data_IF_633624687490
#
_entry.id   IF_633624687490
#
_cell.length_a   1.000
_cell.length_b   1.000
_cell.length_c   1.000
_cell.angle_alpha   90.00
_cell.angle_beta   90.00
_cell.angle_gamma   90.00
#
_symmetry.space_group_name_H-M   'P 1'
#
loop_
_entity.id
_entity.type
_entity.pdbx_description
1 polymer ?
#
# COMPACT_ATOMS: atom_id res chain seq x y z
N UNK A 1 3.86 -0.71 -3.48
CA UNK A 1 2.91 -1.60 -2.64
C UNK A 1 2.05 -0.79 -2.16
N UNK A 2 1.76 -0.31 -1.08
CA UNK A 2 0.94 0.52 -0.74
C UNK A 2 -0.69 0.43 -1.58
N UNK A 3 -0.71 1.10 -2.79
CA UNK A 3 -1.59 1.20 -3.36
C UNK A 3 -2.03 -0.06 -4.11
N UNK A 4 -1.44 -0.51 -4.48
CA UNK A 4 -1.79 -2.09 -5.16
C UNK A 4 -1.97 -2.91 -4.24
N UNK A 5 -1.89 -3.06 -2.82
CA UNK A 5 -2.43 -3.66 -1.92
C UNK A 5 -3.88 -2.90 -1.62
N UNK A 6 -3.99 -1.58 -1.37
CA UNK A 6 -5.58 -1.35 -0.86
C UNK A 6 -6.24 -1.47 -2.37
N UNK A 7 -5.83 -1.76 -3.51
CA UNK A 7 -6.80 -1.94 -4.67
C UNK A 7 -6.97 -3.53 -4.62
N UNK A 8 -6.24 -4.33 -4.03
CA UNK A 8 -6.49 -5.63 -3.84
C UNK A 8 -7.73 -5.92 -2.83
N UNK A 9 -7.65 -5.37 -1.77
CA UNK A 9 -8.54 -4.88 -0.96
C UNK A 9 -10.05 -4.93 -1.53
N UNK A 10 -9.84 -3.57 -1.81
CA UNK A 10 -10.71 -3.02 -2.04
C UNK A 10 -11.56 -4.44 -3.48
N UNK A 11 -10.77 -4.67 -4.50
CA UNK A 11 -11.45 -5.35 -5.45
C UNK A 11 -11.48 -7.08 -4.51
N UNK A 12 -11.07 -7.77 -3.65
CA UNK A 12 -11.02 -8.72 -3.00
C UNK A 12 -12.88 -8.43 -2.50
N UNK A 13 -13.25 -7.47 -1.68
CA UNK A 13 -14.41 -6.98 -1.26
C UNK A 13 -15.66 -6.83 -2.46
N UNK A 14 -15.52 -6.22 -2.88
CA UNK A 14 -16.10 -6.22 -4.35
C UNK A 14 -16.88 -8.23 -4.60
N UNK A 15 -15.94 -8.74 -4.77
CA UNK A 15 -15.83 -10.41 -4.98
C UNK A 15 -16.33 -10.75 -4.08
N UNK A 16 -16.88 -10.13 -2.86
CA UNK A 16 -17.35 -11.01 -1.87
C UNK A 16 -16.13 -11.58 -0.89
N UNK A 17 -14.92 -11.53 -0.98
CA UNK A 17 -14.19 -11.89 -0.44
C UNK A 17 -14.20 -11.03 0.61
N UNK A 18 -13.86 -12.06 1.98
CA UNK A 18 -13.43 -11.56 3.45
C UNK A 18 -12.26 -10.58 3.82
N UNK A 19 -11.78 -9.87 4.34
CA UNK A 19 -10.53 -8.85 4.38
C UNK A 19 -9.68 -10.07 4.84
N UNK A 20 -9.87 -11.11 5.84
CA UNK A 20 -9.64 -11.97 6.47
C UNK A 20 -8.55 -12.94 5.42
N UNK A 21 -9.90 -13.50 4.61
CA UNK A 21 -9.34 -14.15 3.44
C UNK A 21 -8.21 -14.43 2.12
N UNK A 22 -8.77 -12.45 2.06
CA UNK A 22 -7.62 -12.46 1.14
C UNK A 22 -6.12 -12.12 1.70
N UNK A 23 -6.17 -11.27 3.46
CA UNK A 23 -4.76 -11.51 3.82
C UNK A 23 -3.91 -12.83 3.87
N UNK A 24 -4.91 -14.00 3.82
CA UNK A 24 -4.22 -14.92 4.71
C UNK A 24 -3.36 -15.60 3.00
N UNK A 25 -4.19 -15.35 2.67
CA UNK A 25 -3.70 -16.01 0.73
C UNK A 25 -2.63 -15.30 0.80
N UNK A 26 -3.02 -13.48 0.42
CA UNK A 26 -1.61 -12.66 -0.30
C UNK A 26 -0.51 -12.55 1.03
N UNK A 27 -0.99 -12.87 2.51
CA UNK A 27 0.70 -12.89 2.88
C UNK A 27 1.52 -14.19 3.09
N UNK A 28 1.11 -15.07 2.55
CA UNK A 28 1.84 -16.16 1.95
C UNK A 28 2.41 -16.56 0.93
N UNK A 29 1.77 -15.58 -0.08
CA UNK A 29 2.12 -16.08 -1.45
C UNK A 29 2.90 -15.10 -1.88
N UNK A 30 3.38 -14.85 -3.57
CA UNK A 30 4.07 -13.93 -4.07
C UNK A 30 3.57 -12.68 -4.00
N UNK A 31 2.32 -12.28 -3.39
CA UNK A 31 1.94 -10.97 -3.65
C UNK A 31 2.81 -10.14 -2.14
N UNK A 32 2.92 -11.10 -1.13
CA UNK A 32 3.47 -10.73 0.23
C UNK A 32 4.48 -9.26 -0.14
N UNK A 33 3.92 -8.54 1.32
CA UNK A 33 5.19 -7.12 1.41
C UNK A 33 4.63 -6.76 2.42
N UNK A 34 5.76 -5.77 2.78
CA UNK A 34 5.63 -4.75 4.27
C UNK A 34 4.18 -4.55 4.49
N UNK A 35 3.72 -3.69 3.26
CA UNK A 35 2.52 -3.43 2.97
C UNK A 35 1.13 -3.98 3.33
N UNK A 36 1.26 -5.10 3.19
CA UNK A 36 -0.08 -5.87 3.29
C UNK A 36 0.61 -6.57 4.42
N UNK A 37 1.43 -7.41 5.15
CA UNK A 37 1.75 -7.84 6.76
C UNK A 37 2.45 -7.15 7.82
N UNK A 38 2.62 -5.85 7.53
CA UNK A 38 2.53 -4.72 8.45
C UNK A 38 1.62 -3.75 8.61
N UNK A 39 1.71 -2.99 7.36
CA UNK A 39 0.50 -1.73 7.25
C UNK A 39 -0.17 -1.94 6.67
N UNK A 40 -1.44 -3.37 6.98
CA UNK A 40 -2.41 -3.44 6.20
C UNK A 40 -4.03 -2.32 6.21
N UNK A 41 -4.01 -2.41 4.93
CA UNK A 41 -4.95 -1.00 4.65
C UNK A 41 -6.05 -1.14 5.10
N UNK A 42 -6.89 -2.39 5.82
CA UNK A 42 -7.91 -2.59 6.03
C UNK A 42 -7.81 -3.28 7.81
N UNK A 43 -9.05 -2.55 8.55
CA UNK A 43 -8.80 -3.44 10.22
C UNK A 43 -8.85 -4.61 9.81
N UNK A 44 -8.38 -5.42 11.48
CA UNK A 44 -8.59 -6.60 11.59
C UNK A 44 -7.54 -7.29 11.38
N UNK A 45 -7.12 -7.80 9.89
CA UNK A 45 -6.02 -8.66 10.01
C UNK A 45 -4.63 -8.37 10.46
N UNK A 46 -4.28 -7.07 10.24
CA UNK A 46 -2.94 -6.74 11.59
C UNK A 46 -3.24 -5.76 12.56
N UNK A 47 -3.64 -5.98 13.14
CA UNK A 47 -4.14 -5.36 14.76
C UNK A 47 -3.50 -4.07 15.10
N UNK A 48 -1.98 -3.86 15.11
CA UNK A 48 -1.01 -3.43 14.87
C UNK A 48 -1.18 -2.49 13.65
N UNK A 49 -1.16 -2.46 12.68
CA UNK A 49 -1.99 -1.40 11.26
C UNK A 49 -2.60 -0.17 11.81
N UNK A 50 -2.52 0.90 11.19
CA UNK A 50 -2.97 2.38 11.24
C UNK A 50 -4.55 1.90 11.02
N UNK A 51 -4.71 0.93 10.40
CA UNK A 51 -6.08 0.95 10.12
C UNK A 51 -7.37 0.13 11.02
N UNK A 52 -6.58 0.36 12.01
CA UNK A 52 -7.38 0.02 13.54
C UNK A 52 -6.97 1.09 14.26
N UNK A 53 -7.02 2.46 13.89
CA UNK A 53 -6.76 3.32 14.80
C UNK A 53 -7.09 4.46 13.66
N UNK A 54 -7.91 4.34 13.26
CA UNK A 54 -8.43 5.69 12.08
C UNK A 54 -7.23 6.37 11.78
N UNK A 55 -6.07 5.64 10.79
CA UNK A 55 -5.46 5.60 9.93
C UNK A 55 -4.22 6.47 10.89
N UNK A 56 -4.24 6.67 12.10
CA UNK A 56 -3.52 7.52 12.87
C UNK A 56 -1.75 7.44 12.32
N UNK A 57 -1.00 8.60 11.92
CA UNK A 57 -0.02 8.20 11.32
C UNK A 57 1.09 7.43 12.20
N UNK A 58 1.29 6.35 11.54
CA UNK A 58 2.89 5.96 11.72
C UNK A 58 3.67 6.67 10.68
N UNK A 59 3.70 6.41 9.31
CA UNK A 59 4.00 7.04 8.32
C UNK A 59 3.20 8.19 7.43
N UNK A 60 3.37 9.40 7.60
CA UNK A 60 1.98 10.28 7.31
C UNK A 60 1.93 10.28 6.10
N UNK A 61 0.66 10.64 5.29
CA UNK A 61 0.91 10.77 3.69
C UNK A 61 1.38 12.09 2.91
N UNK A 62 1.45 13.37 4.07
CA UNK A 62 2.33 14.13 3.55
C UNK A 62 3.81 14.30 2.90
N UNK A 63 4.20 13.38 3.84
CA UNK A 63 5.54 12.65 3.82
C UNK A 63 6.10 11.82 2.67
N UNK A 64 4.77 10.86 2.55
CA UNK A 64 5.01 10.14 1.23
C UNK A 64 4.82 10.84 -0.07
N UNK A 65 4.16 11.78 0.14
CA UNK A 65 4.00 13.21 -1.12
C UNK A 65 5.24 13.41 -1.55
N UNK A 66 5.72 14.20 -0.22
CA UNK A 66 7.23 14.98 -0.24
C UNK A 66 8.11 13.53 -0.80
N UNK A 67 8.29 12.52 -0.74
CA UNK A 67 8.90 11.62 -1.07
C UNK A 67 8.84 11.00 -2.23
N UNK A 68 8.06 10.77 -3.22
CA UNK A 68 7.74 10.51 -4.10
C UNK A 68 7.87 11.70 -5.18
N UNK A 69 7.53 13.39 -4.81
CA UNK A 69 8.26 14.36 -5.19
C UNK A 69 9.64 14.30 -5.87
N UNK A 70 10.35 14.12 -4.72
CA UNK A 70 11.88 14.05 -4.85
C UNK A 70 12.18 12.40 -5.51
N UNK A 71 11.79 11.26 -5.53
CA UNK A 71 12.06 10.48 -6.43
C UNK A 71 11.66 10.68 -7.95
N UNK A 72 10.68 11.52 -8.27
CA UNK A 72 10.45 11.56 -9.48
C UNK A 72 11.38 13.21 -10.26
N UNK A 73 11.56 13.62 -8.91
CA UNK A 73 12.88 14.75 -9.95
C UNK A 73 13.99 14.01 -10.30
N UNK A 74 14.81 13.07 -9.38
CA UNK A 74 15.63 12.42 -9.61
C UNK A 74 15.63 11.23 -10.97
N UNK A 75 14.21 10.65 -11.15
CA UNK A 75 13.55 9.85 -12.32
C UNK A 75 13.69 10.75 -13.64
N UNK A 76 13.21 11.99 -13.72
CA UNK A 76 13.54 12.65 -14.80
C UNK A 76 14.76 13.16 -15.23
N UNK A 77 15.82 13.60 -14.09
CA UNK A 77 16.94 14.13 -14.17
C UNK A 77 17.94 13.27 -14.86
N UNK A 78 17.65 11.73 -14.07
CA UNK A 78 17.68 10.39 -14.62
C UNK A 78 17.56 10.09 -16.17
N UNK A 79 16.70 10.63 -16.54
CA UNK A 79 16.35 9.75 -18.00
C UNK A 79 15.78 8.68 -17.58
N UNK A 80 15.15 8.42 -16.32
CA UNK A 80 14.95 6.63 -15.94
C UNK A 80 13.06 6.83 -16.24
N UNK A 81 12.95 5.41 -17.24
CA UNK A 81 11.59 5.21 -17.02
C UNK A 81 11.05 4.59 -16.37
N UNK A 82 10.21 5.31 -15.02
CA UNK A 82 8.90 4.29 -13.95
C UNK A 82 7.92 5.01 -13.88
N UNK A 83 7.26 4.49 -15.08
CA UNK A 83 5.53 4.42 -15.14
C UNK A 83 4.68 4.74 -14.19
N UNK A 84 5.02 3.74 -13.16
CA UNK A 84 4.26 3.64 -12.00
C UNK A 84 4.45 4.58 -11.25
N UNK A 85 5.77 4.53 -10.48
CA UNK A 85 5.76 5.47 -9.62
C UNK A 85 5.59 7.24 -10.26
N UNK A 86 6.19 7.42 -11.23
CA UNK A 86 5.51 8.74 -11.56
C UNK A 86 4.22 8.90 -11.76
N UNK A 87 2.86 8.50 -11.81
CA UNK A 87 1.78 7.96 -11.62
C UNK A 87 1.41 8.21 -10.26
N UNK A 88 1.55 8.05 -9.67
CA UNK A 88 1.93 7.96 -7.55
C UNK A 88 2.15 9.25 -7.11
N UNK A 89 3.15 9.90 -8.04
CA UNK A 89 3.90 11.43 -7.40
C UNK A 89 2.66 12.19 -8.08
#
# INVERSE_FOLDING_TARGET
SMIAVSEAFVLGESLGLSHQALYDVASTASGQCWALTTNCPVPGPVPASPANRDYRPGFAAPLMAKDLGLAANALRAGGIDAGLGLRAA
#
